data_IF_257014098430
#
_entry.id   IF_257014098430
#
_cell.length_a   1.000
_cell.length_b   1.000
_cell.length_c   1.000
_cell.angle_alpha   90.00
_cell.angle_beta   90.00
_cell.angle_gamma   90.00
#
_symmetry.space_group_name_H-M   'P 1'
#
loop_
_entity.id
_entity.type
_entity.pdbx_description
1 polymer ?
#
# COMPACT_ATOMS: atom_id res chain seq x y z
N UNK A 1 1.12 17.06 -2.12
CA UNK A 1 1.07 16.92 -0.70
C UNK A 1 0.48 17.63 0.14
N UNK A 2 -0.68 17.29 0.69
CA UNK A 2 -1.57 18.42 1.97
C UNK A 2 -1.06 17.67 2.82
N UNK A 3 -0.40 18.48 4.32
CA UNK A 3 -0.27 17.94 5.13
C UNK A 3 -1.44 17.84 6.09
N UNK A 4 -2.33 18.27 5.97
CA UNK A 4 -3.50 18.45 6.28
C UNK A 4 -4.67 16.64 6.26
N UNK A 5 -4.62 16.53 5.08
CA UNK A 5 -5.30 15.48 3.96
C UNK A 5 -4.30 13.43 4.96
N UNK A 6 -3.07 14.25 5.02
CA UNK A 6 -2.02 13.18 5.21
C UNK A 6 -2.51 12.76 6.74
N UNK A 7 -2.54 13.53 7.83
CA UNK A 7 -2.83 13.40 8.92
C UNK A 7 -4.49 12.65 8.98
N UNK A 8 -5.33 13.04 8.20
CA UNK A 8 -6.74 12.30 8.14
C UNK A 8 -6.32 11.09 8.10
N UNK A 9 -5.37 10.78 6.93
CA UNK A 9 -5.08 9.66 6.89
C UNK A 9 -4.87 8.46 7.21
N UNK A 10 -3.78 9.05 8.44
CA UNK A 10 -2.91 8.54 9.40
C UNK A 10 -4.12 7.26 10.36
N UNK A 11 -4.90 7.61 10.88
CA UNK A 11 -5.88 6.00 11.33
C UNK A 11 -6.41 5.06 10.42
N UNK A 12 -6.72 5.81 9.18
CA UNK A 12 -7.14 4.69 8.26
C UNK A 12 -6.14 3.36 7.80
N UNK A 13 -4.65 4.32 7.63
CA UNK A 13 -3.56 3.48 7.45
C UNK A 13 -3.41 2.39 8.21
N UNK A 14 -3.13 2.71 9.57
CA UNK A 14 -3.46 2.23 10.55
C UNK A 14 -4.10 0.68 10.81
N UNK A 15 -5.24 1.18 10.65
CA UNK A 15 -6.32 -0.28 10.48
C UNK A 15 -5.75 -0.93 8.66
N UNK A 16 -5.61 -0.22 7.81
CA UNK A 16 -5.75 -0.80 6.55
C UNK A 16 -4.80 -2.01 6.96
N UNK A 17 -3.21 -1.29 7.85
CA UNK A 17 -2.07 -2.48 7.68
C UNK A 17 -2.58 -3.48 8.19
N UNK A 18 -3.37 -3.40 9.68
CA UNK A 18 -3.55 -4.28 10.46
C UNK A 18 -4.14 -5.23 9.50
N UNK A 19 -5.61 -4.63 8.88
CA UNK A 19 -6.54 -5.86 8.04
C UNK A 19 -5.60 -6.42 7.18
N UNK A 20 -4.77 -6.22 5.97
CA UNK A 20 -4.25 -6.41 4.96
C UNK A 20 -3.16 -7.55 5.45
N UNK A 21 -2.74 -7.24 6.48
CA UNK A 21 -0.93 -8.24 7.22
C UNK A 21 -1.77 -9.33 7.94
N UNK A 22 -2.77 -9.28 8.93
CA UNK A 22 -3.58 -10.28 9.60
C UNK A 22 -4.13 -11.41 8.80
N UNK A 23 -4.50 -10.98 7.63
CA UNK A 23 -5.22 -11.70 6.57
C UNK A 23 -4.05 -12.49 5.82
N UNK A 24 -2.68 -12.23 5.95
CA UNK A 24 -1.71 -12.94 5.18
C UNK A 24 -1.05 -13.81 6.08
N UNK A 25 -0.77 -13.42 7.67
CA UNK A 25 0.04 -13.51 8.73
C UNK A 25 -0.95 -14.79 9.72
N UNK A 26 -1.95 -14.39 9.71
CA UNK A 26 -2.91 -15.50 10.96
C UNK A 26 -2.25 -15.14 11.95
N UNK A 27 -2.04 -14.21 12.59
CA UNK A 27 -1.68 -13.15 14.05
C UNK A 27 -2.45 -12.70 14.39
N UNK A 28 -2.36 -12.77 16.15
CA UNK A 28 -3.09 -11.91 16.67
C UNK A 28 -2.73 -10.77 16.59
N UNK A 29 -3.84 -9.45 16.57
CA UNK A 29 -3.43 -8.02 16.32
C UNK A 29 -2.14 -7.50 17.24
N UNK A 30 -1.85 -8.23 18.51
CA UNK A 30 -1.23 -7.78 19.61
C UNK A 30 0.19 -7.85 19.34
N UNK A 31 0.43 -8.77 18.19
CA UNK A 31 1.73 -9.42 17.60
C UNK A 31 2.36 -9.29 16.17
N UNK A 32 1.24 -8.15 15.86
CA UNK A 32 1.68 -7.67 14.32
C UNK A 32 2.93 -7.22 14.09
N UNK A 33 3.66 -8.14 13.75
CA UNK A 33 4.88 -7.95 13.15
C UNK A 33 5.06 -7.25 11.29
N UNK A 34 5.51 -6.39 11.13
CA UNK A 34 5.67 -6.15 9.34
C UNK A 34 7.08 -6.59 9.21
N UNK A 35 6.86 -7.32 7.82
CA UNK A 35 8.65 -7.80 6.91
C UNK A 35 9.21 -6.74 6.68
N UNK A 36 10.57 -6.31 6.74
CA UNK A 36 11.18 -5.58 6.59
C UNK A 36 11.64 -4.82 4.98
N UNK A 37 10.81 -5.75 4.19
CA UNK A 37 10.97 -5.67 2.94
C UNK A 37 10.11 -4.28 2.65
N UNK A 38 8.77 -3.76 3.71
CA UNK A 38 7.93 -3.21 3.51
C UNK A 38 7.96 -1.67 3.72
N UNK A 39 9.38 -1.23 4.34
CA UNK A 39 10.36 -0.38 4.39
C UNK A 39 10.92 0.26 3.07
N UNK A 40 11.18 -0.49 2.01
CA UNK A 40 11.48 -0.82 0.88
C UNK A 40 10.48 -0.14 -0.40
N UNK A 41 9.80 -1.53 -0.41
CA UNK A 41 8.49 -0.91 -0.98
C UNK A 41 7.82 0.07 -0.54
N UNK A 42 7.69 0.51 0.33
CA UNK A 42 6.81 1.58 0.41
C UNK A 42 7.89 3.18 -0.17
N UNK A 43 8.92 3.45 -0.14
CA UNK A 43 9.81 4.22 0.21
C UNK A 43 9.99 3.96 -1.85
N UNK A 44 10.34 2.97 -2.40
CA UNK A 44 10.40 2.68 -4.03
C UNK A 44 9.13 3.09 -4.70
N UNK A 45 7.97 2.89 -4.02
CA UNK A 45 6.54 3.12 -4.40
C UNK A 45 6.61 4.84 -4.61
N UNK A 46 7.08 5.53 -3.56
CA UNK A 46 7.10 6.80 -3.65
C UNK A 46 8.33 7.39 -4.57
N UNK A 47 9.02 7.05 -4.68
CA UNK A 47 10.05 7.24 -5.31
C UNK A 47 9.46 7.14 -7.21
N UNK A 48 8.96 5.98 -7.35
CA UNK A 48 8.08 5.53 -8.85
C UNK A 48 7.63 6.82 -9.26
N UNK A 49 6.51 6.57 -8.46
CA UNK A 49 5.78 8.26 -9.13
C UNK A 49 6.22 9.36 -9.45
N UNK A 50 7.15 9.76 -8.73
CA UNK A 50 8.26 11.05 -8.59
C UNK A 50 9.02 10.03 -10.06
N UNK A 51 9.23 9.58 -10.57
CA UNK A 51 10.35 9.15 -11.68
C UNK A 51 9.66 8.68 -12.99
N UNK A 52 8.38 8.02 -12.86
CA UNK A 52 8.45 7.03 -13.44
C UNK A 52 6.48 7.70 -13.73
N UNK A 53 5.61 8.44 -12.88
CA UNK A 53 4.74 8.49 -12.98
C UNK A 53 3.79 7.45 -12.26
N UNK A 54 2.29 7.63 -12.13
CA UNK A 54 1.93 7.24 -10.94
C UNK A 54 1.14 5.04 -11.43
N UNK A 55 0.50 5.66 -12.99
CA UNK A 55 0.31 4.50 -13.75
C UNK A 55 1.12 3.81 -13.77
N UNK A 56 2.54 3.76 -14.34
CA UNK A 56 4.02 2.72 -14.14
C UNK A 56 3.75 2.29 -12.89
N UNK A 57 4.28 3.24 -12.36
CA UNK A 57 4.80 2.39 -10.81
C UNK A 57 3.30 1.60 -10.37
N UNK A 58 2.54 1.72 -10.46
CA UNK A 58 1.55 1.08 -10.02
C UNK A 58 1.18 -0.37 -10.99
N UNK A 59 1.33 -0.11 -11.92
CA UNK A 59 1.49 -1.82 -12.51
C UNK A 59 3.05 -2.42 -12.24
N UNK A 60 3.21 -1.50 -12.54
CA UNK A 60 4.68 -2.54 -11.61
C UNK A 60 4.78 -2.71 -10.61
N UNK A 61 4.01 -2.37 -9.74
CA UNK A 61 4.00 -3.03 -8.11
C UNK A 61 3.03 -4.33 -7.94
N UNK A 62 2.13 -3.97 -8.54
CA UNK A 62 0.81 -4.94 -8.82
C UNK A 62 1.14 -6.03 -10.33
N UNK A 63 2.08 -6.17 -10.63
CA UNK A 63 2.76 -7.12 -11.45
C UNK A 63 3.39 -8.62 -10.93
N UNK A 64 2.10 -9.55 -11.36
CA UNK A 64 2.39 -10.80 -10.83
C UNK A 64 3.08 -11.16 -11.31
N UNK A 65 4.86 -11.07 -10.76
CA UNK A 65 6.22 -12.32 -10.89
C UNK A 65 5.63 -13.74 -10.34
N UNK A 66 6.13 -14.63 -11.57
CA UNK A 66 5.61 -16.14 -10.97
C UNK A 66 6.91 -16.22 -9.88
N UNK A 67 7.60 -15.35 -9.14
CA UNK A 67 7.93 -15.84 -8.25
C UNK A 67 7.33 -15.07 -7.51
N UNK A 68 6.27 -15.82 -6.53
CA UNK A 68 5.56 -15.47 -5.45
C UNK A 68 5.62 -15.12 -4.10
N UNK A 69 7.29 -14.35 -4.12
CA UNK A 69 7.83 -13.85 -3.12
C UNK A 69 7.79 -12.09 -2.55
N UNK A 70 7.28 -11.64 -3.79
CA UNK A 70 7.00 -10.16 -3.40
C UNK A 70 5.84 -9.50 -3.16
N UNK A 71 5.88 -9.38 -1.66
CA UNK A 71 4.51 -8.94 -1.01
C UNK A 71 4.23 -6.99 -1.69
N UNK A 72 5.22 -6.80 -2.58
CA UNK A 72 4.61 -5.35 -2.91
C UNK A 72 3.53 -5.28 -3.33
N UNK A 73 2.36 -5.82 -4.31
CA UNK A 73 1.56 -5.72 -4.61
C UNK A 73 0.24 -5.32 -3.25
N UNK A 74 1.05 -5.20 -1.75
CA UNK A 74 0.14 -5.31 -0.42
C UNK A 74 0.32 -3.56 -0.13
N UNK A 75 1.09 -2.99 -0.96
CA UNK A 75 1.16 -1.12 -0.63
C UNK A 75 0.07 -0.99 -1.48
N UNK A 76 -0.05 -1.36 -3.22
CA UNK A 76 -1.23 -0.86 -3.57
C UNK A 76 -2.61 -1.73 -3.11
N UNK A 77 -2.91 -2.69 -2.69
CA UNK A 77 -4.02 -3.43 -2.17
C UNK A 77 -4.59 -2.37 -1.02
N UNK A 78 -3.18 -1.68 0.15
CA UNK A 78 -4.03 -0.77 1.22
C UNK A 78 -4.59 0.60 0.62
N UNK A 79 -3.47 1.03 -0.13
CA UNK A 79 -3.73 2.44 -1.15
C UNK A 79 -5.32 2.25 -1.31
N UNK A 80 -5.65 1.43 -2.03
CA UNK A 80 -7.25 0.97 -2.77
C UNK A 80 -8.30 1.12 -1.82
N UNK A 81 -7.95 0.19 -0.68
CA UNK A 81 -8.94 0.28 0.15
C UNK A 81 -8.95 1.34 1.08
N UNK A 82 -7.81 2.23 1.19
CA UNK A 82 -8.17 3.64 1.94
C UNK A 82 -8.79 4.35 0.73
N UNK A 83 -8.66 4.29 -0.47
CA UNK A 83 -9.29 5.37 -1.34
C UNK A 83 -10.90 4.92 -1.85
N UNK A 84 -11.48 3.67 -2.13
CA UNK A 84 -12.39 3.20 -2.56
C UNK A 84 -13.72 3.18 -1.77
N UNK A 85 -13.40 3.03 -0.26
CA UNK A 85 -14.18 3.34 0.86
C UNK A 85 -15.42 2.34 1.27
N UNK A 86 -14.71 0.98 0.85
CA UNK A 86 -15.63 -0.32 0.12
C UNK A 86 -16.26 -0.27 -0.49
N UNK A 87 -17.08 0.20 -1.96
CA UNK A 87 -17.27 0.79 -2.93
C UNK A 87 -17.07 0.23 -4.02
N UNK A 88 -15.31 -0.81 -4.29
CA UNK A 88 -15.51 -1.07 -5.50
C UNK A 88 -15.17 -2.56 -5.49
N UNK A 89 -15.88 -3.12 -6.31
CA UNK A 89 -15.50 -4.85 -5.76
C UNK A 89 -15.49 -5.42 -7.41
N UNK A 90 -14.71 -4.65 -8.30
CA UNK A 90 -14.19 -5.17 -9.59
C UNK A 90 -12.22 -5.50 -9.38
N UNK A 91 -12.11 -6.61 -9.09
CA UNK A 91 -10.56 -6.67 -9.53
C UNK A 91 -9.83 -6.69 -8.36
N UNK A 92 -10.17 -5.51 -6.98
CA UNK A 92 -9.29 -5.35 -6.02
C UNK A 92 -7.58 -4.41 -6.61
N UNK A 93 -7.95 -4.08 -7.71
CA UNK A 93 -6.41 -3.82 -8.12
C UNK A 93 -6.64 -2.50 -8.19
N UNK A 94 -5.49 -1.73 -7.88
CA UNK A 94 -5.39 0.03 -8.02
C UNK A 94 -4.98 0.56 -9.43
N UNK A 95 -4.70 -0.65 -10.08
CA UNK A 95 -4.10 -0.39 -11.68
C UNK A 95 -5.61 -0.26 -11.97
N UNK A 96 -7.10 -1.13 -11.79
CA UNK A 96 -7.91 -1.58 -12.60
C UNK A 96 -8.86 -0.08 -12.49
N UNK A 97 -9.09 0.82 -11.23
CA UNK A 97 -9.27 1.75 -10.64
C UNK A 97 -8.72 2.70 -11.58
N UNK A 98 -7.26 3.08 -12.13
CA UNK A 98 -6.59 3.73 -12.17
C UNK A 98 -7.13 4.09 -13.78
N UNK A 99 -6.94 2.92 -14.51
CA UNK A 99 -7.50 3.03 -15.50
C UNK A 99 -8.73 3.44 -16.42
N UNK A 100 -9.75 3.02 -15.35
CA UNK A 100 -11.18 3.50 -15.53
C UNK A 100 -11.86 4.83 -15.24
N UNK A 101 -10.39 6.05 -15.21
CA UNK A 101 -10.05 7.62 -14.78
C UNK A 101 -10.07 8.23 -15.79
N UNK A 102 -11.02 8.96 -16.31
CA UNK A 102 -11.09 10.00 -17.19
C UNK A 102 -10.04 10.60 -16.86
N UNK A 103 -9.83 11.31 -15.38
CA UNK A 103 -8.04 12.15 -15.02
C UNK A 103 -8.01 11.46 -13.59
N UNK A 104 -6.82 10.84 -14.30
CA UNK A 104 -5.99 10.17 -13.44
C UNK A 104 -5.24 11.34 -12.30
N UNK A 105 -5.11 12.75 -12.63
CA UNK A 105 -4.42 13.96 -11.44
C UNK A 105 -5.63 13.83 -10.50
N UNK A 106 -6.79 14.04 -10.68
CA UNK A 106 -7.59 14.25 -9.64
C UNK A 106 -7.42 12.84 -8.39
N UNK A 107 -7.04 11.76 -8.63
CA UNK A 107 -6.69 10.87 -7.71
C UNK A 107 -5.00 10.80 -7.07
N UNK A 108 -4.30 11.58 -8.08
CA UNK A 108 -2.66 11.60 -7.69
C UNK A 108 -2.17 11.85 -6.25
N UNK A 109 -3.27 13.31 -6.21
CA UNK A 109 -2.56 13.86 -4.56
C UNK A 109 -3.11 12.89 -3.97
N UNK A 110 -4.29 12.13 -3.67
CA UNK A 110 -4.67 11.34 -2.67
C UNK A 110 -3.99 9.96 -2.51
N UNK A 111 -3.94 9.63 -3.29
CA UNK A 111 -2.55 8.81 -3.67
C UNK A 111 -1.44 8.73 -3.17
N UNK A 112 -0.27 9.66 -2.99
CA UNK A 112 0.55 10.39 -2.75
C UNK A 112 0.64 10.52 -1.40
N UNK A 113 -0.75 11.28 -0.87
CA UNK A 113 -1.27 11.90 0.88
C UNK A 113 -1.68 10.30 1.20
N UNK A 114 -1.89 9.24 1.11
CA UNK A 114 -2.22 7.93 1.39
C UNK A 114 -0.92 7.13 1.77
N UNK A 115 0.16 7.54 0.55
CA UNK A 115 1.25 6.31 0.66
C UNK A 115 2.29 6.95 1.47
N UNK A 116 2.20 8.22 1.69
CA UNK A 116 2.79 9.06 3.08
C UNK A 116 2.60 8.67 4.15
N UNK A 117 1.25 8.66 4.63
CA UNK A 117 0.40 8.68 5.88
C UNK A 117 0.66 6.69 6.09
N UNK A 118 0.60 5.91 4.88
CA UNK A 118 0.85 4.63 5.19
C UNK A 118 2.34 4.18 5.98
N UNK A 119 3.58 5.04 5.02
CA UNK A 119 4.92 5.39 5.76
C UNK A 119 5.04 5.71 7.22
N UNK A 120 4.14 6.64 7.66
CA UNK A 120 3.98 7.12 8.47
C UNK A 120 3.73 5.88 9.71
N UNK A 121 2.60 5.36 9.70
CA UNK A 121 1.61 4.16 9.74
C UNK A 121 2.66 3.27 10.33
N UNK A 122 3.41 2.76 9.40
CA UNK A 122 4.03 1.59 9.41
C UNK A 122 5.42 2.14 10.23
N UNK A 123 5.64 3.23 11.13
CA UNK A 123 6.71 3.17 11.73
C UNK A 123 5.63 2.84 13.03
N UNK A 124 4.72 2.76 13.81
CA UNK A 124 3.79 2.42 14.80
C UNK A 124 4.11 0.77 14.82
N UNK A 125 4.68 0.36 14.11
CA UNK A 125 4.85 -1.24 14.26
C UNK A 125 6.34 -1.87 14.37
N UNK A 126 6.13 -2.73 14.96
CA UNK A 126 7.35 -3.42 14.62
C UNK A 126 7.41 -4.34 13.69
N UNK A 127 9.14 -4.57 13.04
CA UNK A 127 9.25 -5.19 11.73
C UNK A 127 10.16 -6.06 12.09
N UNK A 128 9.62 -7.51 11.58
CA UNK A 128 10.45 -8.72 11.68
C UNK A 128 11.95 -8.53 11.35
N UNK A 129 12.41 -9.33 12.01
CA UNK A 129 14.03 -9.79 11.34
C UNK A 129 14.47 -10.82 10.97
N UNK A 130 13.69 -11.86 11.10
CA UNK A 130 13.90 -12.73 10.08
C UNK A 130 12.95 -12.01 8.95
N UNK A 131 13.93 -12.82 7.90
CA UNK A 131 14.02 -12.82 6.17
C UNK A 131 12.16 -14.12 6.37
N UNK A 132 11.22 -14.11 6.28
CA UNK A 132 9.63 -14.76 5.86
C UNK A 132 10.85 -15.59 4.70
N UNK A 133 11.53 -16.80 4.66
CA UNK A 133 11.90 -17.72 4.00
C UNK A 133 10.69 -18.58 3.96
N UNK A 134 9.72 -18.52 2.99
CA UNK A 134 8.14 -19.22 2.89
C UNK A 134 8.41 -20.36 2.84
N UNK A 135 7.31 -20.62 3.58
CA UNK A 135 6.78 -22.34 3.55
C UNK A 135 6.33 -22.25 1.93
#
# INVERSE_FOLDING_TARGET
MNKKEVEKYIPLAIISIKEVMSNTTNTAEESLELPKEFKGYISSFGAGIIQSGLLPTVAFFEKEDSNFKSYRFKITEMIFKMLAKEKYCKDNKLLNYLLDKEDIEEVKEDIINIAIALKLAMRTFKFSEKEKVGD
#
